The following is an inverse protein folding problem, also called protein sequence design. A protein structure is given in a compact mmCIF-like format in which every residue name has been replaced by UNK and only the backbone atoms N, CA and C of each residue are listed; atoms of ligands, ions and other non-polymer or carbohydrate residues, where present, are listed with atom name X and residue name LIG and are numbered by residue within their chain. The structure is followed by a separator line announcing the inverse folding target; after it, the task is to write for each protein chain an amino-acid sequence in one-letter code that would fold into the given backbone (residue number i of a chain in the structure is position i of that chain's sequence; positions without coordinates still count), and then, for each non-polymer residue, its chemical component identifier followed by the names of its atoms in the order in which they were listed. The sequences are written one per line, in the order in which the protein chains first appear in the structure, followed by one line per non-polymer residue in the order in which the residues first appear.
data_IF_094804193338
#
_entry.id   IF_094804193338
#
_cell.length_a   1.000
_cell.length_b   1.000
_cell.length_c   1.000
_cell.angle_alpha   90.00
_cell.angle_beta   90.00
_cell.angle_gamma   90.00
#
_symmetry.space_group_name_H-M   'P 1'
#
loop_
_entity.id
_entity.type
_entity.pdbx_description
1 polymer ?
#
# COMPACT_ATOMS: atom_id res chain seq x y z
N UNK A 1 3.94 -14.47 -0.95
CA UNK A 1 3.85 -13.61 0.23
C UNK A 1 5.27 -12.88 0.16
N UNK A 2 5.33 -11.46 -0.49
CA UNK A 2 6.20 -9.97 -0.35
C UNK A 2 6.43 -9.56 1.08
N UNK A 3 7.57 -8.83 1.23
CA UNK A 3 7.61 -8.34 2.37
C UNK A 3 8.25 -6.43 1.72
N UNK A 4 7.41 -5.65 2.72
CA UNK A 4 7.38 -4.34 2.59
C UNK A 4 8.48 -4.47 3.89
N UNK A 5 9.67 -3.32 3.55
CA UNK A 5 10.57 -2.57 4.09
C UNK A 5 10.81 -1.09 4.18
N UNK A 6 10.87 -0.46 5.53
CA UNK A 6 10.77 0.81 5.19
C UNK A 6 11.85 1.69 6.48
N UNK A 7 12.98 2.13 5.77
CA UNK A 7 14.37 2.75 7.17
C UNK A 7 15.05 1.53 7.71
N UNK A 8 14.72 0.06 7.23
CA UNK A 8 15.49 -1.07 7.80
C UNK A 8 14.58 -1.44 8.97
N UNK A 9 13.90 -0.41 10.05
CA UNK A 9 13.67 -0.89 11.01
C UNK A 9 11.53 -1.20 11.26
N UNK A 10 10.99 -0.78 10.14
CA UNK A 10 9.37 -1.19 10.02
C UNK A 10 9.46 -2.82 8.99
N UNK A 11 9.35 -3.58 8.93
CA UNK A 11 8.75 -4.73 8.16
C UNK A 11 7.47 -5.40 7.91
N UNK A 12 6.84 -5.19 7.03
CA UNK A 12 5.26 -5.66 7.10
C UNK A 12 5.60 -7.08 5.60
N UNK A 13 4.94 -7.87 5.93
CA UNK A 13 4.61 -9.41 5.44
C UNK A 13 2.95 -8.61 4.20
N UNK A 14 2.98 -8.90 3.04
CA UNK A 14 2.06 -8.72 2.24
C UNK A 14 1.52 -9.77 1.43
N UNK A 15 0.51 -9.94 0.73
CA UNK A 15 0.36 -11.18 -0.86
C UNK A 15 1.16 -9.92 -1.84
N UNK A 16 2.00 -10.88 -3.15
CA UNK A 16 2.52 -10.56 -3.58
C UNK A 16 1.77 -9.30 -4.21
N UNK A 17 0.90 -10.01 -4.88
CA UNK A 17 -0.26 -9.03 -5.60
C UNK A 17 -0.59 -7.58 -4.81
N UNK A 18 -0.76 -7.60 -3.56
CA UNK A 18 -1.13 -6.07 -2.91
C UNK A 18 -0.04 -5.66 -2.91
N UNK A 19 1.48 -6.34 -2.84
CA UNK A 19 2.68 -4.99 -2.41
C UNK A 19 3.12 -4.80 -4.10
N UNK A 20 2.82 -5.05 -4.84
CA UNK A 20 2.88 -4.84 -6.20
C UNK A 20 1.93 -3.67 -6.74
N UNK A 21 1.22 -3.40 -6.05
CA UNK A 21 -0.30 -2.27 -6.08
C UNK A 21 0.36 -1.34 -5.34
N UNK A 22 0.81 -1.44 -3.95
CA UNK A 22 1.63 -0.50 -2.93
C UNK A 22 2.47 -0.20 -3.65
N UNK A 23 3.69 -0.54 -4.22
CA UNK A 23 4.86 -0.61 -4.42
C UNK A 23 4.23 0.92 -5.56
N UNK A 24 3.58 0.49 -6.62
CA UNK A 24 3.64 1.47 -7.54
C UNK A 24 2.99 2.89 -7.03
N UNK A 25 1.65 2.91 -6.27
CA UNK A 25 1.01 4.30 -5.46
C UNK A 25 2.23 4.79 -5.04
N UNK A 26 2.43 3.83 -3.95
CA UNK A 26 3.81 4.53 -3.32
C UNK A 26 4.77 5.41 -3.99
N UNK A 27 5.57 4.67 -4.56
CA UNK A 27 6.10 5.33 -6.07
C UNK A 27 6.03 6.24 -6.48
N UNK A 28 4.69 6.73 -6.77
CA UNK A 28 4.19 7.80 -7.92
C UNK A 28 4.18 9.06 -7.13
N UNK A 29 4.01 8.04 -6.08
CA UNK A 29 3.40 10.30 -4.98
C UNK A 29 5.37 10.57 -4.46
N UNK A 30 5.84 9.15 -4.06
CA UNK A 30 7.19 10.15 -3.65
C UNK A 30 8.28 10.52 -4.57
N UNK A 31 7.74 10.19 -5.83
CA UNK A 31 7.95 10.54 -6.95
C UNK A 31 7.99 12.30 -7.37
N UNK A 32 6.61 12.37 -6.40
CA UNK A 32 6.04 13.84 -6.88
C UNK A 32 6.72 15.12 -5.29
N UNK A 33 7.04 14.28 -4.62
CA UNK A 33 7.92 14.92 -3.25
C UNK A 33 6.80 14.80 -2.55
N UNK A 34 5.74 13.81 -2.36
CA UNK A 34 4.14 13.95 -1.56
C UNK A 34 4.74 13.27 -0.49
N UNK A 35 4.65 13.56 0.87
CA UNK A 35 4.95 13.19 1.83
C UNK A 35 3.36 12.56 2.47
N UNK A 36 3.08 11.24 3.20
CA UNK A 36 1.96 10.44 3.39
C UNK A 36 1.79 9.51 4.00
N UNK A 37 0.70 9.22 4.84
CA UNK A 37 0.79 8.19 6.03
C UNK A 37 0.30 6.52 5.19
N UNK A 38 0.99 5.64 5.31
CA UNK A 38 0.78 4.43 5.10
C UNK A 38 0.44 3.39 6.46
N UNK A 39 -1.00 2.93 6.14
CA UNK A 39 -1.60 2.13 7.84
C UNK A 39 -2.34 0.97 7.32
N UNK A 40 -1.85 -0.23 8.05
CA UNK A 40 -2.48 -1.41 7.80
C UNK A 40 -2.31 -2.23 9.09
N UNK A 41 -3.53 -2.83 8.87
CA UNK A 41 -3.63 -4.21 10.33
C UNK A 41 -2.79 -5.27 10.18
N UNK A 42 -2.19 -5.08 11.31
CA UNK A 42 -1.38 -6.21 11.69
C UNK A 42 -2.28 -7.43 11.48
N UNK A 43 -1.66 -8.71 11.47
CA UNK A 43 -2.25 -10.39 11.25
C UNK A 43 -2.29 -10.33 12.88
N UNK A 44 -3.45 -11.21 13.04
CA UNK A 44 -4.16 -11.64 14.45
C UNK A 44 -3.36 -12.23 15.26
N UNK A 45 -2.05 -12.74 14.30
CA UNK A 45 -0.66 -13.31 15.26
C UNK A 45 0.45 -12.51 15.99
N UNK A 46 0.50 -11.24 15.36
CA UNK A 46 0.80 -10.22 15.89
C UNK A 46 0.43 -9.41 17.30
N UNK A 47 -0.64 -9.52 17.46
CA UNK A 47 -1.68 -8.51 18.26
C UNK A 47 -2.46 -8.11 17.37
N UNK A 48 -3.85 -7.42 17.98
CA UNK A 48 -5.05 -6.78 17.21
C UNK A 48 -4.61 -4.92 17.27
N UNK A 49 -3.61 -5.09 16.10
CA UNK A 49 -2.69 -3.63 16.44
C UNK A 49 -3.16 -3.25 15.23
N UNK A 50 -2.74 -1.76 14.47
CA UNK A 50 -3.12 -0.81 12.96
C UNK A 50 -1.32 -0.04 13.87
N UNK A 51 -0.45 -0.91 12.28
CA UNK A 51 0.94 0.25 12.05
C UNK A 51 0.47 0.83 11.22
N UNK A 52 0.82 1.98 11.62
CA UNK A 52 1.10 3.66 10.73
C UNK A 52 2.16 3.75 10.34
N UNK A 53 2.73 4.47 9.40
CA UNK A 53 4.37 4.79 8.99
C UNK A 53 3.90 6.47 7.94
N UNK A 54 4.51 7.25 8.53
CA UNK A 54 5.15 8.00 7.56
C UNK A 54 6.00 7.83 6.16
N UNK A 55 5.63 8.03 4.93
CA UNK A 55 6.43 8.09 3.82
C UNK A 55 7.20 9.34 3.52
N UNK A 56 8.22 9.17 3.30
CA UNK A 56 9.25 10.20 2.62
C UNK A 56 9.66 9.95 1.65
N UNK A 57 10.30 10.78 0.32
CA UNK A 57 11.41 10.67 -0.87
C UNK A 57 12.60 10.33 -0.50
N UNK A 58 13.01 10.72 0.39
CA UNK A 58 14.17 10.59 1.28
C UNK A 58 14.04 9.66 2.12
N UNK A 59 13.56 8.21 2.31
CA UNK A 59 13.39 7.39 2.82
C UNK A 59 13.98 5.90 1.97
N UNK A 60 14.75 4.62 2.97
CA UNK A 60 14.59 3.40 2.07
C UNK A 60 13.62 2.62 2.01
N UNK A 61 13.32 2.50 0.72
CA UNK A 61 12.53 1.05 0.70
C UNK A 61 12.51 0.57 -0.06
N UNK A 62 12.10 -0.55 0.51
CA UNK A 62 12.73 -2.03 0.09
C UNK A 62 11.61 -2.73 -0.47
N UNK A 63 10.75 -3.52 -1.85
CA UNK A 63 10.49 -4.33 -2.31
C UNK A 63 10.40 -5.80 -2.11
N UNK A 64 10.45 -6.59 -1.66
CA UNK A 64 11.22 -8.05 -1.74
C UNK A 64 9.92 -8.82 -2.35
N UNK A 65 9.97 -9.61 -3.15
CA UNK A 65 9.22 -10.68 -4.07
C UNK A 65 9.54 -12.34 -3.89
N UNK A 66 8.74 -13.21 -3.05
CA UNK A 66 9.30 -14.57 -3.00
C UNK A 66 8.49 -15.28 -4.72
N UNK A 67 7.69 -14.55 -5.07
CA UNK A 67 7.35 -15.29 -6.47
C UNK A 67 8.34 -14.62 -7.80
N UNK A 68 8.28 -15.82 -8.53
CA UNK A 68 9.73 -16.11 -9.81
C UNK A 68 8.22 -14.79 -11.20
N UNK A 69 7.27 -14.70 -10.88
CA UNK A 69 6.23 -14.09 -11.92
C UNK A 69 6.22 -12.87 -11.14
N UNK A 70 5.91 -11.51 -12.13
CA UNK A 70 5.45 -10.38 -12.07
C UNK A 70 4.20 -9.86 -11.47
N UNK A 71 3.20 -10.16 -10.30
CA UNK A 71 2.04 -10.40 -10.23
C UNK A 71 1.00 -8.93 -11.48
N UNK A 72 -0.31 -8.94 -12.09
CA UNK A 72 -0.66 -8.61 -13.07
C UNK A 72 -0.83 -7.65 -11.71
N UNK A 73 -1.35 -6.29 -12.28
CA UNK A 73 -1.66 -4.97 -12.28
C UNK A 73 -3.14 -4.93 -12.64
N UNK A 74 -4.15 -4.24 -11.76
CA UNK A 74 -5.48 -4.18 -11.62
C UNK A 74 -5.51 -2.43 -11.17
N UNK A 75 -6.00 -2.15 -12.53
CA UNK A 75 -6.05 -0.88 -12.37
C UNK A 75 -7.17 0.08 -11.94
N UNK A 76 -8.03 -0.23 -11.64
CA UNK A 76 -9.26 -0.08 -10.61
C UNK A 76 -8.37 -0.08 -9.09
N UNK A 77 -8.25 -1.07 -9.07
CA UNK A 77 -7.29 -1.24 -7.76
C UNK A 77 -5.88 0.02 -7.67
N UNK A 78 -5.62 0.29 -8.84
CA UNK A 78 -4.18 1.34 -8.51
C UNK A 78 -5.09 3.03 -8.68
N UNK A 79 -6.28 3.14 -8.58
CA UNK A 79 -7.02 4.22 -8.92
C UNK A 79 -7.40 3.82 -7.54
N UNK A 80 -8.42 3.30 -7.15
CA UNK A 80 -9.13 2.90 -5.69
C UNK A 80 -7.58 2.94 -4.50
N UNK A 81 -6.53 2.76 -4.44
CA UNK A 81 -5.47 3.03 -3.46
C UNK A 81 -4.96 3.84 -3.56
N UNK A 82 -4.35 5.00 -5.12
CA UNK A 82 -3.92 5.96 -5.27
C UNK A 82 -5.27 7.31 -4.43
N UNK A 83 -6.43 7.08 -4.91
CA UNK A 83 -7.64 7.94 -4.44
C UNK A 83 -7.76 7.86 -2.59
N UNK A 84 -7.52 6.33 -1.91
CA UNK A 84 -7.34 6.41 -0.47
C UNK A 84 -5.87 6.92 0.03
N UNK A 85 -4.92 7.24 -0.91
CA UNK A 85 -3.78 7.88 -0.57
C UNK A 85 -3.76 9.44 -0.40
N UNK A 86 -4.68 9.89 -1.04
CA UNK A 86 -4.60 11.27 -1.01
C UNK A 86 -6.12 11.89 -0.04
N UNK A 87 -6.46 10.89 0.64
CA UNK A 87 -6.80 11.05 1.83
C UNK A 87 -6.25 11.57 3.01
N UNK A 88 -6.92 12.33 4.32
CA UNK A 88 -6.48 12.73 5.15
C UNK A 88 -6.30 11.59 6.03
N UNK A 89 -6.42 10.49 5.72
CA UNK A 89 -6.23 9.00 6.83
C UNK A 89 -5.38 8.33 6.27
N UNK A 90 -4.74 8.71 5.13
CA UNK A 90 -3.56 8.13 4.03
C UNK A 90 -3.86 6.71 3.72
N UNK A 91 -2.77 6.26 2.83
CA UNK A 91 -2.78 4.93 2.25
C UNK A 91 -3.51 4.04 2.99
N UNK A 92 -4.48 3.40 2.81
CA UNK A 92 -5.02 2.12 3.44
C UNK A 92 -5.32 1.29 2.15
N UNK A 93 -5.01 -0.29 2.76
CA UNK A 93 -5.68 -1.24 1.71
C UNK A 93 -6.71 -1.53 1.44
N UNK A 94 -7.33 -1.24 0.59
CA UNK A 94 -8.74 -1.72 0.25
C UNK A 94 -9.04 -2.77 -0.29
N UNK A 95 -9.75 -2.99 -0.18
CA UNK A 95 -10.42 -4.59 -1.21
C UNK A 95 -10.32 -4.28 -2.30
N UNK A 96 -9.77 -5.27 -3.29
CA UNK A 96 -9.52 -5.11 -4.68
C UNK A 96 -10.90 -4.95 -5.51
N UNK A 97 -11.05 -4.25 -6.36
CA UNK A 97 -12.41 -3.68 -7.43
C UNK A 97 -12.49 -5.20 -8.11
N UNK A 98 -13.89 -5.75 -8.25
CA UNK A 98 -14.41 -6.49 -8.93
C UNK A 98 -14.24 -5.93 -10.86
N UNK A 99 -14.76 -4.63 -10.65
CA UNK A 99 -14.79 -3.93 -11.83
C UNK A 99 -14.76 -2.04 -12.03
N UNK A 100 -14.71 -1.42 -13.01
CA UNK A 100 -14.20 -0.20 -12.77
C UNK A 100 -14.41 0.88 -11.83
N UNK A 101 -13.06 1.15 -10.76
CA UNK A 101 -13.58 2.15 -9.86
C UNK A 101 -14.40 2.95 -9.93
N UNK A 102 -15.45 2.93 -9.05
CA UNK A 102 -16.29 4.45 -9.45
C UNK A 102 -16.32 5.40 -8.46
N UNK A 103 -15.02 5.46 -7.40
CA UNK A 103 -15.22 6.71 -6.66
C UNK A 103 -16.17 6.53 -5.52
N UNK A 104 -17.02 5.60 -5.63
CA UNK A 104 -18.28 5.77 -4.59
C UNK A 104 -17.83 5.75 -3.05
N UNK A 105 -17.97 6.92 -2.25
CA UNK A 105 -17.64 7.15 -0.91
C UNK A 105 -18.31 5.75 -0.07
N UNK A 106 -17.89 5.04 0.19
CA UNK A 106 -18.15 4.53 1.45
C UNK A 106 -18.42 5.20 2.52
N UNK A 107 -19.24 6.44 2.95
CA UNK A 107 -19.67 7.24 4.14
C UNK A 107 -20.86 5.85 4.91
N UNK A 108 -20.40 4.86 5.54
CA UNK A 108 -21.39 4.63 6.57
C UNK A 108 -21.03 4.85 8.19
#
# INVERSE_FOLDING_TARGET
MGRFSYDGNVKADFDDRVLAHLQVVISQKLRRGETFTFTWRNDTSLGDGRTAIWLHPHASIVYSYHGSRQPALNRAWLEALTHAANSTAGLQIVPEPEGPYSGEVLTG
#
